data_IF_236718048390
#
_entry.id   IF_236718048390
#
_cell.length_a   1.000
_cell.length_b   1.000
_cell.length_c   1.000
_cell.angle_alpha   90.00
_cell.angle_beta   90.00
_cell.angle_gamma   90.00
#
_symmetry.space_group_name_H-M   'P 1'
#
loop_
_entity.id
_entity.type
_entity.pdbx_description
1 polymer ?
#
# COMPACT_ATOMS: atom_id res chain seq x y z
N UNK A 1 -19.32 38.24 18.35
CA UNK A 1 -17.73 38.54 18.11
C UNK A 1 -16.90 38.55 17.20
N UNK A 2 -16.76 39.12 16.41
CA UNK A 2 -16.22 39.56 14.79
C UNK A 2 -14.71 38.95 14.98
N UNK A 3 -14.28 38.24 13.57
CA UNK A 3 -12.62 37.45 13.38
C UNK A 3 -12.37 38.18 12.09
N UNK A 4 -11.48 38.83 12.00
CA UNK A 4 -10.70 39.25 10.47
C UNK A 4 -9.67 38.14 10.25
N UNK A 5 -9.76 37.99 8.76
CA UNK A 5 -9.14 37.52 8.33
C UNK A 5 -8.38 37.94 7.17
N UNK A 6 -6.85 38.12 6.95
CA UNK A 6 -6.52 38.88 6.37
C UNK A 6 -5.35 37.86 5.00
N UNK A 7 -6.24 38.10 3.61
CA UNK A 7 -5.06 37.33 2.73
C UNK A 7 -4.27 38.70 2.06
N UNK A 8 -2.95 37.85 2.14
CA UNK A 8 -1.51 38.46 1.24
C UNK A 8 -1.01 38.22 0.68
N UNK A 9 -1.53 38.25 -0.75
CA UNK A 9 -0.76 37.79 -1.79
C UNK A 9 0.69 38.39 -2.18
N UNK A 10 1.17 39.36 -1.57
CA UNK A 10 2.25 39.47 -1.80
C UNK A 10 3.79 39.15 -0.85
N UNK A 11 2.76 37.91 -0.06
CA UNK A 11 3.72 37.17 0.79
C UNK A 11 4.72 36.55 -0.17
N UNK A 12 6.23 36.14 0.68
CA UNK A 12 6.66 35.06 -0.70
C UNK A 12 6.26 33.84 -0.31
N UNK A 13 6.00 32.93 -1.61
CA UNK A 13 5.55 31.33 -1.30
C UNK A 13 5.71 30.45 -0.54
N UNK A 14 5.32 30.10 0.16
CA UNK A 14 5.71 29.34 1.56
C UNK A 14 5.86 27.31 1.03
N UNK A 15 4.95 27.40 0.31
CA UNK A 15 5.23 25.94 -0.38
C UNK A 15 4.46 26.11 -1.19
N UNK A 16 4.78 25.16 -2.65
CA UNK A 16 4.34 24.38 -3.87
C UNK A 16 3.42 22.86 -3.30
N UNK A 17 2.50 22.60 -2.74
CA UNK A 17 2.04 21.38 -2.58
C UNK A 17 1.87 20.25 -4.04
N UNK A 18 2.16 19.10 -4.29
CA UNK A 18 1.98 18.11 -4.82
C UNK A 18 0.41 18.22 -5.75
N UNK A 19 0.23 17.80 -7.10
CA UNK A 19 -1.24 17.58 -7.53
C UNK A 19 -1.79 16.52 -6.52
N UNK A 20 -1.33 15.47 -6.48
CA UNK A 20 -1.18 14.28 -5.37
C UNK A 20 -0.87 14.44 -4.19
N UNK A 21 -1.25 16.04 -3.47
CA UNK A 21 -1.49 16.48 -2.15
C UNK A 21 -2.95 15.43 -1.41
N UNK A 22 -3.62 15.19 -1.47
CA UNK A 22 -4.79 14.39 -0.84
C UNK A 22 -4.59 12.97 -1.47
N UNK A 23 -3.62 11.95 -0.70
CA UNK A 23 -3.36 10.66 -0.71
C UNK A 23 -4.11 10.32 0.20
N UNK A 24 -4.41 8.66 -0.20
CA UNK A 24 -4.79 7.67 0.62
C UNK A 24 -4.16 6.39 0.68
N UNK A 25 -4.21 5.88 2.11
CA UNK A 25 -3.81 3.90 2.33
C UNK A 25 -5.18 3.16 2.17
N UNK A 26 -4.66 2.22 1.97
CA UNK A 26 -5.32 0.88 2.33
C UNK A 26 -4.03 0.09 2.99
N UNK A 27 -4.89 -0.36 4.02
CA UNK A 27 -4.24 -1.42 4.97
C UNK A 27 -4.13 -2.61 4.56
N UNK A 28 -2.76 -3.17 4.14
CA UNK A 28 -2.47 -4.54 4.03
C UNK A 28 -3.10 -5.61 5.04
N UNK A 29 -3.63 -5.50 5.55
CA UNK A 29 -4.54 -6.80 6.70
C UNK A 29 -5.77 -6.84 5.53
N UNK A 30 -6.14 -6.08 5.14
CA UNK A 30 -7.30 -6.24 3.53
C UNK A 30 -6.82 -7.37 2.40
N UNK A 31 -6.13 -7.83 2.59
CA UNK A 31 -5.37 -8.51 1.31
C UNK A 31 -5.10 -9.82 1.72
N UNK A 32 -5.28 -9.81 3.10
CA UNK A 32 -5.79 -11.10 3.69
C UNK A 32 -6.86 -11.66 3.58
N UNK A 33 -7.89 -11.18 3.12
CA UNK A 33 -9.09 -11.38 2.46
C UNK A 33 -9.73 -11.18 1.22
N UNK A 34 -8.32 -10.97 0.28
CA UNK A 34 -8.69 -10.51 -1.29
C UNK A 34 -10.18 -10.71 -1.94
N UNK A 35 -11.16 -11.85 -1.56
CA UNK A 35 -12.03 -11.87 -1.78
C UNK A 35 -13.27 -11.13 -1.85
N UNK A 36 -13.23 -10.16 -0.39
CA UNK A 36 -13.70 -9.54 0.22
C UNK A 36 -13.50 -7.80 0.14
N UNK A 37 -12.52 -7.57 -0.69
CA UNK A 37 -11.61 -6.48 -0.95
C UNK A 37 -12.49 -6.10 -2.59
N UNK A 38 -13.67 -4.67 -2.06
CA UNK A 38 -14.01 -4.27 -3.67
C UNK A 38 -13.88 -3.61 -4.50
N UNK A 39 -12.65 -4.18 -4.76
CA UNK A 39 -11.66 -3.61 -5.72
C UNK A 39 -11.94 -3.53 -7.15
N UNK A 40 -13.29 -4.71 -7.50
CA UNK A 40 -13.67 -4.55 -8.83
C UNK A 40 -15.16 -4.41 -8.75
N UNK A 41 -15.69 -3.93 -7.28
CA UNK A 41 -16.67 -3.11 -7.41
C UNK A 41 -16.87 -1.64 -8.04
N UNK A 42 -17.41 -1.47 -9.21
CA UNK A 42 -17.53 -0.14 -10.30
C UNK A 42 -17.62 0.97 -8.89
N UNK A 43 -18.54 0.97 -8.09
CA UNK A 43 -18.45 2.05 -7.14
C UNK A 43 -17.70 2.28 -6.70
N UNK A 44 -16.93 1.69 -5.93
CA UNK A 44 -15.75 1.78 -5.21
C UNK A 44 -14.84 2.14 -6.13
N UNK A 45 -14.30 1.57 -7.46
CA UNK A 45 -13.80 2.37 -8.30
C UNK A 45 -13.67 3.81 -8.54
N UNK A 46 -14.93 4.19 -8.37
CA UNK A 46 -15.64 5.04 -8.97
C UNK A 46 -15.48 6.31 -7.81
N UNK A 47 -15.96 5.53 -6.55
CA UNK A 47 -15.17 6.88 -5.23
C UNK A 47 -14.10 7.16 -5.38
N UNK A 48 -12.97 6.05 -5.66
CA UNK A 48 -11.41 6.17 -5.69
C UNK A 48 -11.08 7.40 -7.09
N UNK A 49 -11.75 7.24 -8.07
CA UNK A 49 -11.40 7.75 -8.96
C UNK A 49 -11.74 9.38 -8.92
N UNK A 50 -12.81 10.41 -7.73
CA UNK A 50 -13.07 11.33 -7.57
C UNK A 50 -11.66 11.87 -6.60
N UNK A 51 -10.88 10.92 -5.88
CA UNK A 51 -9.35 11.41 -5.36
C UNK A 51 -8.37 11.03 -6.71
N UNK A 52 -8.53 10.82 -7.67
CA UNK A 52 -7.93 11.02 -8.80
C UNK A 52 -7.22 12.50 -9.08
N UNK A 53 -5.91 13.06 -8.82
CA UNK A 53 -4.82 12.47 -8.81
C UNK A 53 -4.49 12.88 -7.35
N UNK A 54 -4.18 10.92 -7.28
CA UNK A 54 -4.10 10.58 -5.89
C UNK A 54 -2.71 10.01 -5.59
N UNK A 55 -1.74 9.48 -4.54
CA UNK A 55 -0.83 7.93 -4.48
C UNK A 55 -1.90 7.10 -3.64
N UNK A 56 -1.82 5.72 -3.61
CA UNK A 56 -2.85 4.90 -3.42
C UNK A 56 -1.45 4.10 -2.25
N UNK A 57 -1.08 4.48 -0.78
CA UNK A 57 -0.14 3.16 -0.25
C UNK A 57 -0.95 2.18 0.21
N UNK A 58 -0.15 0.83 -0.50
CA UNK A 58 -1.05 -0.60 -0.02
C UNK A 58 0.57 -0.68 1.38
N UNK A 59 0.04 -0.23 2.89
CA UNK A 59 0.90 -0.49 3.34
C UNK A 59 0.49 -0.77 5.01
N UNK A 60 0.80 -0.71 6.13
CA UNK A 60 0.51 -1.05 7.38
C UNK A 60 1.07 -2.73 7.86
N UNK A 61 0.72 -2.74 9.33
CA UNK A 61 1.54 -3.88 9.95
C UNK A 61 1.04 -4.61 9.54
N UNK A 62 0.23 -5.31 8.43
CA UNK A 62 0.61 -6.49 7.51
C UNK A 62 1.23 -6.76 6.73
N UNK A 63 1.79 -5.78 6.29
CA UNK A 63 2.96 -5.63 5.23
C UNK A 63 4.16 -6.00 5.64
N UNK A 64 4.37 -5.75 6.55
CA UNK A 64 5.97 -7.05 7.52
C UNK A 64 5.25 -8.26 7.93
N UNK A 65 4.58 -8.74 7.35
CA UNK A 65 3.67 -10.32 7.14
C UNK A 65 3.36 -10.60 6.05
N UNK A 66 4.02 -10.46 4.96
CA UNK A 66 3.17 -10.39 3.55
C UNK A 66 4.32 -11.24 2.96
N UNK A 67 4.07 -12.17 2.24
CA UNK A 67 5.23 -12.72 1.13
C UNK A 67 4.93 -12.80 0.09
N UNK A 68 4.98 -12.82 -1.15
CA UNK A 68 5.01 -12.53 -2.80
C UNK A 68 4.88 -13.88 -3.08
N UNK A 69 4.02 -14.31 -3.62
CA UNK A 69 3.52 -15.87 -4.38
C UNK A 69 4.84 -16.70 -3.78
N UNK A 70 4.71 -16.96 -2.01
CA UNK A 70 5.20 -17.81 -1.69
C UNK A 70 4.45 -18.82 -0.40
N UNK A 71 4.51 -19.90 -0.33
CA UNK A 71 3.64 -20.60 0.54
C UNK A 71 4.16 -20.36 1.56
N UNK A 72 3.62 -19.55 2.49
CA UNK A 72 3.56 -19.55 3.67
C UNK A 72 3.18 -20.92 4.64
N UNK A 73 3.85 -21.15 5.80
CA UNK A 73 3.29 -22.50 7.05
C UNK A 73 2.26 -21.57 7.91
N UNK A 74 0.92 -22.11 8.06
CA UNK A 74 -0.20 -21.52 8.47
C UNK A 74 0.45 -21.88 9.87
N UNK A 75 0.62 -20.86 10.70
CA UNK A 75 0.51 -20.68 12.32
C UNK A 75 -0.52 -20.28 12.51
N UNK A 76 -0.82 -20.89 14.23
CA UNK A 76 -2.36 -20.25 14.15
C UNK A 76 -1.96 -18.92 14.69
N UNK A 77 -3.32 -17.93 14.49
CA UNK A 77 -3.39 -16.45 14.62
C UNK A 77 -2.19 -15.77 15.40
N UNK A 78 -1.33 -14.95 14.77
CA UNK A 78 -0.68 -14.33 16.13
C UNK A 78 -1.29 -12.79 16.22
N UNK A 79 -1.14 -12.55 17.59
CA UNK A 79 -2.08 -10.92 17.30
C UNK A 79 -0.80 -10.04 17.78
N UNK A 80 -0.77 -8.82 17.40
CA UNK A 80 -0.24 -7.54 17.66
C UNK A 80 -0.65 -7.20 19.38
N UNK A 81 0.63 -7.14 20.30
CA UNK A 81 0.38 -6.82 21.44
C UNK A 81 -0.49 -5.32 22.13
N UNK A 82 -0.28 -4.75 21.06
CA UNK A 82 -0.79 -3.28 21.30
C UNK A 82 -2.16 -3.18 20.93
N UNK A 83 -2.63 -3.33 19.43
CA UNK A 83 -3.55 -3.29 18.81
C UNK A 83 -4.65 -4.80 18.31
N UNK A 84 -4.06 -5.50 18.67
CA UNK A 84 -4.41 -7.00 18.61
C UNK A 84 -4.86 -7.13 16.88
N UNK A 85 -4.10 -6.66 16.49
CA UNK A 85 -4.03 -6.86 14.53
C UNK A 85 -3.87 -8.15 15.03
N UNK A 86 -3.85 -8.99 13.41
CA UNK A 86 -3.68 -10.56 13.05
C UNK A 86 -2.30 -9.96 12.32
N UNK A 87 -1.51 -10.25 13.08
CA UNK A 87 0.59 -10.33 12.90
C UNK A 87 0.75 -11.84 11.94
N UNK A 88 0.19 -13.19 11.64
CA UNK A 88 0.39 -13.80 11.20
C UNK A 88 0.71 -13.91 9.69
N UNK A 89 2.31 -14.36 9.29
CA UNK A 89 2.82 -14.12 8.07
C UNK A 89 1.52 -14.90 6.89
N UNK A 90 1.18 -14.01 5.38
CA UNK A 90 0.39 -14.49 4.83
C UNK A 90 0.51 -14.22 3.14
N UNK A 91 -0.26 -15.38 2.27
CA UNK A 91 0.70 -15.09 0.98
C UNK A 91 -0.21 -14.27 -0.07
N UNK A 92 0.57 -13.06 -0.66
CA UNK A 92 -0.04 -12.30 -1.67
C UNK A 92 -0.10 -13.11 -2.96
N UNK A 93 -0.71 -13.51 -3.71
CA UNK A 93 -0.27 -14.07 -5.23
C UNK A 93 -0.12 -13.15 -5.79
N UNK A 94 0.42 -13.74 -7.31
CA UNK A 94 0.61 -12.51 -8.12
C UNK A 94 -0.82 -12.67 -9.04
N UNK A 95 -2.12 -13.03 -8.92
CA UNK A 95 -3.05 -12.67 -9.67
C UNK A 95 -3.74 -11.63 -8.78
N UNK A 96 -3.68 -11.29 -7.16
CA UNK A 96 -4.56 -10.63 -6.50
C UNK A 96 -3.09 -9.35 -6.54
N UNK A 97 -2.27 -9.26 -6.71
CA UNK A 97 -1.17 -8.18 -6.29
C UNK A 97 -1.01 -7.50 -7.98
N UNK A 98 -1.43 -7.94 -8.87
CA UNK A 98 -1.88 -7.67 -10.31
C UNK A 98 -3.19 -6.81 -10.26
N UNK A 99 -4.65 -7.60 -9.51
CA UNK A 99 -6.01 -6.87 -9.29
C UNK A 99 -6.16 -5.43 -8.30
N UNK A 100 -5.11 -5.63 -7.39
CA UNK A 100 -4.51 -4.44 -6.69
C UNK A 100 -4.12 -3.14 -7.72
N UNK A 101 -2.94 -3.50 -8.30
CA UNK A 101 -2.47 -2.36 -9.61
C UNK A 101 -3.58 -2.08 -10.64
N UNK A 102 -4.39 -2.90 -11.04
CA UNK A 102 -5.50 -2.79 -11.90
C UNK A 102 -6.13 -1.48 -11.26
N UNK A 103 -6.65 -1.85 -10.41
CA UNK A 103 -7.47 -1.26 -9.61
C UNK A 103 -6.91 0.37 -9.59
N UNK A 104 -5.50 0.67 -8.86
CA UNK A 104 -5.08 1.54 -8.60
C UNK A 104 -4.73 2.23 -9.97
N UNK A 105 -4.58 1.70 -11.42
CA UNK A 105 -4.49 2.34 -12.99
C UNK A 105 -5.76 3.04 -13.06
N UNK A 106 -7.05 1.99 -12.97
CA UNK A 106 -8.06 2.14 -13.06
C UNK A 106 -9.14 3.57 -12.54
N UNK A 107 -8.65 3.93 -11.11
CA UNK A 107 -9.03 4.84 -10.46
C UNK A 107 -8.17 6.05 -10.75
N UNK A 108 -7.18 6.27 -11.72
CA UNK A 108 -5.81 7.08 -11.77
C UNK A 108 -5.33 7.02 -10.24
N UNK A 109 -4.95 6.52 -10.09
CA UNK A 109 -4.07 6.44 -8.46
C UNK A 109 -2.46 6.07 -9.07
N UNK A 110 -1.26 6.45 -8.13
CA UNK A 110 -0.04 6.07 -8.49
C UNK A 110 -0.33 5.35 -7.38
N UNK A 111 0.38 3.73 -7.60
CA UNK A 111 0.41 3.07 -6.13
C UNK A 111 1.92 3.30 -5.36
N UNK A 112 1.72 3.24 -4.52
CA UNK A 112 2.90 3.00 -3.60
C UNK A 112 2.81 2.08 -2.65
N UNK A 113 3.97 0.88 -2.77
CA UNK A 113 3.54 -0.57 -1.64
C UNK A 113 4.62 -0.73 -0.91
N UNK A 114 4.40 -0.91 0.09
CA UNK A 114 5.23 -1.83 1.63
C UNK A 114 5.87 -2.76 1.47
N UNK A 115 7.16 -3.84 1.01
CA UNK A 115 7.67 -4.70 1.44
C UNK A 115 8.21 -4.86 2.38
N UNK A 116 7.73 -6.08 3.14
CA UNK A 116 8.20 -6.71 3.94
C UNK A 116 9.43 -6.58 4.65
N UNK A 117 9.93 -5.85 5.55
CA UNK A 117 11.26 -5.10 6.51
C UNK A 117 11.81 -6.51 6.99
N UNK A 118 10.27 -7.66 7.67
CA UNK A 118 10.93 -8.77 8.77
C UNK A 118 11.32 -10.15 8.29
N UNK A 119 11.54 -10.34 6.92
CA UNK A 119 11.88 -11.06 6.06
C UNK A 119 13.35 -11.44 6.56
N UNK A 120 13.98 -12.32 6.90
CA UNK A 120 15.07 -12.14 7.49
C UNK A 120 16.34 -13.30 7.53
N UNK A 121 17.08 -13.16 7.28
CA UNK A 121 18.41 -14.58 7.26
C UNK A 121 18.94 -14.65 8.78
N UNK A 122 19.72 -15.43 8.96
CA UNK A 122 19.95 -16.08 10.45
C UNK A 122 20.95 -15.33 11.21
N UNK A 123 21.84 -14.46 10.08
CA UNK A 123 22.69 -13.41 11.03
C UNK A 123 22.18 -11.63 10.98
N UNK A 124 20.52 -11.70 10.82
CA UNK A 124 19.42 -10.92 11.29
C UNK A 124 19.73 -9.68 9.94
N UNK A 125 20.20 -9.81 8.65
CA UNK A 125 19.95 -8.94 7.88
C UNK A 125 18.93 -9.41 7.22
N UNK A 126 18.47 -7.96 6.20
CA UNK A 126 17.27 -8.38 5.39
C UNK A 126 17.30 -8.95 4.06
N UNK A 127 16.52 -10.35 4.18
CA UNK A 127 16.34 -11.46 3.03
C UNK A 127 15.80 -10.76 2.07
N UNK A 128 16.27 -9.90 0.27
CA UNK A 128 15.75 -9.35 -0.49
C UNK A 128 15.27 -10.27 -1.40
N UNK A 129 15.05 -11.77 -1.35
CA UNK A 129 14.69 -12.36 -2.16
C UNK A 129 13.45 -12.30 -2.51
N UNK A 130 12.22 -11.97 -1.67
CA UNK A 130 11.38 -12.11 -1.73
C UNK A 130 10.95 -10.68 -2.71
N UNK A 131 11.17 -9.46 -2.19
CA UNK A 131 11.51 -8.31 -2.64
C UNK A 131 11.78 -8.21 -4.24
N UNK A 132 13.00 -8.74 -4.39
CA UNK A 132 13.36 -9.02 -6.12
C UNK A 132 12.37 -9.83 -6.37
N UNK A 133 11.53 -10.67 -6.20
CA UNK A 133 10.32 -11.66 -7.13
C UNK A 133 9.51 -10.24 -7.18
N UNK A 134 8.91 -9.83 -6.13
CA UNK A 134 7.78 -8.91 -6.66
C UNK A 134 7.90 -7.62 -7.43
N UNK A 135 9.73 -7.59 -7.31
CA UNK A 135 9.65 -6.25 -8.04
C UNK A 135 9.77 -6.61 -9.52
N UNK A 136 10.74 -7.68 -9.81
CA UNK A 136 11.02 -8.44 -11.06
C UNK A 136 9.63 -8.99 -11.90
N UNK A 137 8.81 -9.31 -10.99
CA UNK A 137 7.12 -9.33 -11.59
C UNK A 137 6.44 -7.89 -11.84
N UNK A 138 6.57 -7.45 -10.93
CA UNK A 138 6.06 -5.64 -11.11
C UNK A 138 6.53 -5.19 -12.79
N UNK A 139 8.01 -5.24 -12.73
CA UNK A 139 8.76 -4.95 -14.14
C UNK A 139 8.13 -5.67 -15.83
N UNK A 140 8.38 -6.71 -15.13
CA UNK A 140 7.90 -7.73 -16.73
C UNK A 140 6.64 -7.59 -16.65
N UNK A 141 5.29 -6.84 -15.94
CA UNK A 141 3.98 -6.36 -16.26
C UNK A 141 3.68 -4.80 -16.78
N UNK A 142 5.42 -4.20 -16.59
CA UNK A 142 5.24 -2.74 -17.04
C UNK A 142 4.57 -1.98 -16.10
N UNK A 143 4.40 -2.57 -14.59
CA UNK A 143 3.85 -1.61 -13.77
C UNK A 143 4.91 -0.12 -13.23
N UNK A 144 4.29 0.38 -12.68
CA UNK A 144 4.98 2.18 -12.47
C UNK A 144 4.63 2.03 -10.91
N UNK A 145 5.79 1.79 -10.26
CA UNK A 145 5.03 1.23 -8.11
C UNK A 145 6.16 2.32 -7.59
N UNK A 146 5.92 2.59 -6.96
CA UNK A 146 6.65 3.57 -5.70
C UNK A 146 6.78 2.53 -4.90
N UNK A 147 7.86 3.02 -4.12
CA UNK A 147 8.20 1.32 -2.98
C UNK A 147 8.57 1.97 -1.91
N UNK A 148 8.09 1.03 -0.32
CA UNK A 148 8.44 1.41 0.86
C UNK A 148 9.21 0.32 1.22
N UNK A 149 9.69 0.34 2.54
CA UNK A 149 10.35 -0.78 3.30
C UNK A 149 10.15 -0.78 4.59
N UNK A 150 9.38 -1.79 5.20
CA UNK A 150 8.32 -1.84 6.59
C UNK A 150 7.39 -0.98 6.74
N UNK A 151 6.70 -1.40 7.83
CA UNK A 151 5.99 -0.23 8.88
C UNK A 151 5.69 -0.46 10.43
#
# INVERSE_FOLDING_TARGET
>A
KTYVIYLDSSRPLVHKISPRFLSFGLDSSLLRQMKNFPIHDDRFVNLAKHLSPAYVRIGGTSADCLYFNETVVKTGIKRNPVDDADISNFTLTADDYLSIYEFSTKAGLRMLFDLNALIRTPDNQWNDTNAKQIIAFSKGQEMEIDWQLGN
#
